data_IF_447458515280
#
_entry.id   IF_447458515280
#
_cell.length_a   1.000
_cell.length_b   1.000
_cell.length_c   1.000
_cell.angle_alpha   90.00
_cell.angle_beta   90.00
_cell.angle_gamma   90.00
#
_symmetry.space_group_name_H-M   'P 1'
#
loop_
_entity.id
_entity.type
_entity.pdbx_description
1 polymer ?
#
# COMPACT_ATOMS: atom_id res chain seq x y z
N UNK A 1 13.64 18.03 -21.53
CA UNK A 1 12.97 18.46 -19.82
C UNK A 1 13.85 17.71 -18.44
N UNK A 2 13.95 18.56 -17.75
CA UNK A 2 14.45 17.93 -16.65
C UNK A 2 13.77 17.63 -15.66
N UNK A 3 13.65 16.50 -15.01
CA UNK A 3 12.27 16.30 -14.08
C UNK A 3 12.74 16.16 -12.70
N UNK A 4 12.24 17.15 -11.65
CA UNK A 4 13.11 16.86 -10.49
C UNK A 4 12.20 15.82 -9.88
N UNK A 5 13.50 14.96 -8.90
CA UNK A 5 13.19 14.13 -7.85
C UNK A 5 12.24 14.40 -6.75
N UNK A 6 10.83 13.75 -6.15
CA UNK A 6 10.20 14.74 -5.20
C UNK A 6 10.56 13.58 -4.22
N UNK A 7 10.73 12.95 -4.18
CA UNK A 7 11.19 11.63 -2.75
C UNK A 7 11.62 10.34 -3.45
N UNK A 8 12.32 9.28 -2.90
CA UNK A 8 13.18 8.00 -3.07
C UNK A 8 12.67 7.11 -1.93
N UNK A 9 11.95 5.66 -2.05
CA UNK A 9 12.18 5.15 -0.93
C UNK A 9 12.77 3.49 -1.35
N UNK A 10 13.08 3.04 -0.85
CA UNK A 10 14.03 1.79 -1.53
C UNK A 10 13.54 0.65 -0.20
N UNK A 11 13.14 -0.14 -1.37
CA UNK A 11 12.83 -1.88 -1.09
C UNK A 11 14.08 -2.77 -1.00
N UNK A 12 15.47 -2.47 -0.96
CA UNK A 12 16.37 -3.72 -1.19
C UNK A 12 16.54 -4.06 -0.03
N UNK A 13 16.96 -5.41 0.12
CA UNK A 13 17.15 -6.24 1.40
C UNK A 13 18.52 -5.89 1.58
N UNK A 14 19.18 -5.75 2.55
CA UNK A 14 20.65 -5.83 2.75
C UNK A 14 21.18 -6.33 2.41
N UNK A 15 20.71 -8.01 1.94
CA UNK A 15 21.24 -9.17 1.74
C UNK A 15 20.95 -10.05 0.60
N UNK A 16 20.48 -8.59 -0.70
CA UNK A 16 19.70 -9.24 -2.15
C UNK A 16 18.74 -9.88 -1.97
N UNK A 17 18.19 -10.91 -0.82
CA UNK A 17 17.37 -12.02 -0.75
C UNK A 17 15.33 -11.86 -0.98
N UNK A 18 15.47 -10.76 -0.03
CA UNK A 18 14.40 -10.48 0.75
C UNK A 18 13.73 -8.98 0.25
N UNK A 19 14.28 -8.69 -0.62
CA UNK A 19 13.66 -7.37 -0.80
C UNK A 19 12.26 -7.02 -1.29
N UNK A 20 11.74 -6.02 -1.19
CA UNK A 20 9.84 -5.63 -2.43
C UNK A 20 9.96 -5.58 -3.63
N UNK A 21 8.95 -6.02 -4.18
CA UNK A 21 8.82 -5.65 -5.50
C UNK A 21 7.21 -4.87 -5.68
N UNK A 22 7.66 -4.22 -6.48
CA UNK A 22 6.28 -3.33 -6.46
C UNK A 22 5.43 -3.94 -7.87
N UNK A 23 4.43 -3.97 -7.52
CA UNK A 23 3.09 -5.11 -7.99
C UNK A 23 2.13 -3.98 -8.51
N UNK A 24 1.83 -3.12 -7.61
CA UNK A 24 0.52 -2.26 -8.43
C UNK A 24 0.85 -0.57 -8.11
N UNK A 25 0.90 0.10 -9.03
CA UNK A 25 1.03 1.31 -8.45
C UNK A 25 0.24 2.58 -9.56
N UNK A 26 -0.11 3.50 -8.61
CA UNK A 26 -0.81 4.35 -9.39
C UNK A 26 -1.10 5.65 -8.35
N UNK A 27 -1.05 6.65 -9.37
CA UNK A 27 -1.58 8.58 -8.67
C UNK A 27 -3.23 8.82 -8.78
N UNK A 28 -3.26 9.08 -7.47
CA UNK A 28 -4.99 9.93 -7.65
C UNK A 28 -5.09 10.58 -8.51
N UNK A 29 -6.31 11.02 -9.66
CA UNK A 29 -6.48 12.20 -10.68
C UNK A 29 -5.69 13.48 -9.96
N UNK A 30 -5.74 13.33 -9.15
CA UNK A 30 -5.16 15.41 -8.48
C UNK A 30 -3.80 15.28 -8.48
N UNK A 31 -2.99 14.38 -8.65
CA UNK A 31 -1.72 13.47 -8.72
C UNK A 31 -1.24 14.11 -7.11
N UNK A 32 -1.95 14.02 -6.21
CA UNK A 32 -1.65 14.44 -4.84
C UNK A 32 -1.10 13.40 -4.14
N UNK A 33 -1.51 12.11 -4.41
CA UNK A 33 -1.22 10.73 -4.21
C UNK A 33 -0.45 9.68 -4.71
N UNK A 34 0.59 9.29 -4.81
CA UNK A 34 1.07 7.72 -5.19
C UNK A 34 1.13 6.35 -4.40
N UNK A 35 -0.34 5.65 -5.06
CA UNK A 35 -0.13 4.54 -4.05
C UNK A 35 0.64 3.33 -4.80
N UNK A 36 1.10 2.83 -3.94
CA UNK A 36 1.86 1.59 -4.42
C UNK A 36 1.71 0.22 -3.69
N UNK A 37 1.10 -1.69 -4.27
CA UNK A 37 1.47 -2.52 -3.21
C UNK A 37 2.92 -3.24 -3.54
N UNK A 38 3.18 -3.67 -2.71
CA UNK A 38 4.60 -4.71 -2.74
C UNK A 38 4.71 -6.00 -2.47
N UNK A 39 5.36 -6.36 -2.89
CA UNK A 39 5.22 -8.33 -2.77
C UNK A 39 6.42 -8.50 -1.94
N UNK A 40 6.94 -9.53 -0.99
CA UNK A 40 8.33 -9.89 -0.87
C UNK A 40 8.53 -10.63 -1.89
N UNK A 41 10.20 -10.76 -2.17
CA UNK A 41 10.49 -11.38 -3.18
C UNK A 41 11.16 -12.83 -2.61
N UNK A 42 10.96 -12.84 -0.91
CA UNK A 42 12.10 -13.91 -0.58
C UNK A 42 11.49 -15.17 0.18
N UNK A 43 9.96 -15.36 -0.38
CA UNK A 43 8.76 -16.10 -0.17
C UNK A 43 8.24 -16.00 1.10
N UNK A 44 8.85 -15.11 1.65
CA UNK A 44 7.99 -14.79 3.36
C UNK A 44 6.69 -13.96 3.08
N UNK A 45 5.62 -14.31 3.29
CA UNK A 45 4.10 -14.05 3.66
C UNK A 45 3.74 -13.84 2.18
N UNK A 46 3.37 -14.48 1.54
CA UNK A 46 3.43 -14.95 0.23
C UNK A 46 1.63 -13.71 0.41
N UNK A 47 0.97 -14.33 1.48
CA UNK A 47 -0.40 -13.51 1.60
C UNK A 47 -0.23 -11.79 1.71
N UNK A 48 0.98 -11.30 2.49
CA UNK A 48 0.75 -10.03 2.84
C UNK A 48 1.18 -9.27 2.17
N UNK A 49 0.67 -8.38 0.83
CA UNK A 49 0.53 -7.55 0.01
C UNK A 49 0.99 -5.87 0.67
N UNK A 50 1.96 -5.50 1.20
CA UNK A 50 1.92 -4.26 1.99
C UNK A 50 1.83 -3.04 1.32
N UNK A 51 1.09 -2.29 1.71
CA UNK A 51 0.77 -1.26 0.54
C UNK A 51 1.18 0.44 1.65
N UNK A 52 1.61 0.87 -0.02
CA UNK A 52 1.87 2.43 0.73
C UNK A 52 1.43 3.67 -0.24
N UNK A 53 1.48 4.79 0.71
CA UNK A 53 1.04 5.93 -0.16
C UNK A 53 1.89 6.83 -0.06
N UNK A 54 2.82 7.43 -1.15
CA UNK A 54 3.49 8.74 -1.00
C UNK A 54 2.40 10.20 -0.57
N UNK A 55 2.55 11.06 0.08
CA UNK A 55 1.77 12.30 0.18
C UNK A 55 2.64 13.47 -0.56
N UNK A 56 2.19 14.01 -1.44
CA UNK A 56 3.06 14.71 -2.44
C UNK A 56 3.35 16.46 -1.67
N UNK A 57 1.75 16.72 -0.77
CA UNK A 57 2.16 18.03 -0.04
C UNK A 57 2.97 17.82 1.17
N UNK A 58 3.03 16.65 1.63
CA UNK A 58 3.69 16.53 2.97
C UNK A 58 5.15 15.76 2.65
N UNK A 59 5.33 15.51 1.35
CA UNK A 59 6.63 14.52 1.10
C UNK A 59 7.08 13.66 1.97
N UNK A 60 5.91 12.92 2.07
CA UNK A 60 6.29 12.02 3.00
C UNK A 60 5.55 10.28 2.45
N UNK A 61 6.74 8.97 2.81
CA UNK A 61 5.56 8.00 2.28
C UNK A 61 5.44 7.53 3.39
N UNK A 62 3.65 6.97 3.51
CA UNK A 62 3.15 5.91 4.87
C UNK A 62 2.55 4.80 4.29
N UNK A 63 2.29 3.62 5.33
CA UNK A 63 2.21 2.84 4.97
C UNK A 63 0.79 2.22 5.26
N UNK A 64 -0.60 2.32 4.18
CA UNK A 64 -1.82 1.85 4.31
C UNK A 64 -1.93 0.71 5.38
N UNK A 65 -1.11 -0.41 5.38
CA UNK A 65 -1.54 -1.10 6.83
C UNK A 65 -1.40 -0.81 7.87
N UNK A 66 -1.31 0.32 8.39
CA UNK A 66 -0.99 0.79 9.92
C UNK A 66 -2.63 1.65 10.16
N UNK A 67 -3.22 1.91 9.37
CA UNK A 67 -4.55 2.74 9.27
C UNK A 67 -5.91 1.40 8.52
N UNK A 68 -5.19 0.57 8.08
CA UNK A 68 -6.76 -0.64 8.23
C UNK A 68 -6.37 -1.90 8.04
N UNK A 69 -4.97 -2.54 9.16
CA UNK A 69 -4.78 -3.55 9.44
C UNK A 69 -3.64 -4.30 8.08
N UNK A 70 -3.25 -5.45 8.06
CA UNK A 70 -2.35 -6.20 7.12
C UNK A 70 -3.27 -6.25 5.45
N UNK A 71 -2.83 -5.82 4.57
CA UNK A 71 -3.10 -5.88 3.16
C UNK A 71 -3.10 -7.30 2.37
N UNK A 72 -4.09 -7.94 2.40
CA UNK A 72 -3.92 -9.30 1.69
C UNK A 72 -4.16 -9.89 1.03
N UNK A 73 -4.34 -8.50 -0.47
CA UNK A 73 -4.93 -8.39 -1.97
C UNK A 73 -4.06 -7.59 -2.71
N UNK A 74 -3.35 -8.12 -3.54
CA UNK A 74 -2.24 -7.56 -4.83
C UNK A 74 -2.97 -6.17 -4.86
N UNK A 75 -4.33 -6.04 -5.53
CA UNK A 75 -4.91 -5.05 -6.32
C UNK A 75 -6.08 -4.47 -5.48
N UNK A 76 -5.39 -2.63 -4.94
CA UNK A 76 -6.12 -1.82 -4.50
C UNK A 76 -7.09 -1.07 -5.48
N UNK A 77 -8.15 -0.16 -5.19
CA UNK A 77 -8.77 0.64 -6.06
C UNK A 77 -8.37 1.92 -5.20
N UNK A 78 -7.96 2.85 -6.51
CA UNK A 78 -7.86 4.18 -6.14
C UNK A 78 -8.92 5.00 -6.66
N UNK A 79 -9.56 6.05 -5.93
CA UNK A 79 -11.43 6.64 -6.53
C UNK A 79 -10.90 8.33 -6.16
N UNK A 80 -11.58 9.05 -6.82
CA UNK A 80 -11.25 10.22 -7.01
C UNK A 80 -12.05 10.47 -5.56
N UNK A 81 -11.77 11.48 -4.91
CA UNK A 81 -10.45 12.77 -4.65
C UNK A 81 -9.15 11.54 -4.08
N UNK A 82 -9.27 11.39 -3.13
CA UNK A 82 -8.25 10.14 -2.65
C UNK A 82 -8.30 9.19 -2.10
N UNK A 83 -9.61 8.67 -2.30
CA UNK A 83 -10.17 7.00 -1.83
C UNK A 83 -9.24 6.32 -1.91
N UNK A 84 -8.99 5.22 -0.92
CA UNK A 84 -7.95 3.89 -1.65
C UNK A 84 -9.13 2.63 -0.76
N UNK A 85 -9.33 1.95 -1.29
CA UNK A 85 -9.82 0.48 -0.99
C UNK A 85 -9.28 -0.45 -1.44
N UNK A 86 -8.83 -1.07 0.14
CA UNK A 86 -7.82 -2.33 -0.40
C UNK A 86 -8.62 -3.63 0.65
N UNK A 87 -8.27 -4.50 0.50
CA UNK A 87 -9.02 -5.96 1.43
C UNK A 87 -7.65 -6.51 2.19
N UNK A 88 -8.11 -6.50 3.08
CA UNK A 88 -7.81 -6.34 4.77
C UNK A 88 -7.62 -7.97 5.27
N UNK A 89 -7.05 -8.46 6.12
CA UNK A 89 -6.84 -9.50 6.86
C UNK A 89 -7.91 -9.47 7.81
N UNK A 90 -8.97 -10.42 8.28
CA UNK A 90 -9.63 -10.11 9.05
C UNK A 90 -9.60 -10.92 10.32
N UNK A 91 -10.45 -10.25 11.54
CA UNK A 91 -9.88 -10.58 12.67
C UNK A 91 -10.23 -12.01 13.23
N UNK A 92 -9.60 -12.25 14.47
CA UNK A 92 -10.30 -13.37 14.71
C UNK A 92 -11.73 -13.68 15.64
N UNK A 93 -11.88 -12.62 15.51
CA UNK A 93 -13.90 -12.57 16.20
C UNK A 93 -14.94 -13.07 15.00
N UNK A 94 -14.50 -12.67 13.78
CA UNK A 94 -15.03 -13.54 12.67
C UNK A 94 -14.45 -14.52 11.55
N UNK A 95 -14.33 -15.92 12.11
CA UNK A 95 -13.71 -16.98 10.95
C UNK A 95 -13.80 -16.57 9.64
N UNK A 96 -15.32 -16.57 9.39
CA UNK A 96 -15.27 -16.12 7.60
C UNK A 96 -14.42 -15.30 7.33
N UNK A 97 -14.59 -13.51 8.13
CA UNK A 97 -13.08 -13.16 7.56
C UNK A 97 -11.73 -13.25 7.73
N UNK A 98 -11.40 -14.37 8.52
CA UNK A 98 -9.75 -14.72 8.35
C UNK A 98 -9.99 -15.28 6.99
N UNK A 99 -10.51 -16.13 6.82
CA UNK A 99 -10.29 -16.95 5.70
C UNK A 99 -10.36 -15.73 4.02
N UNK A 100 -11.71 -14.72 4.23
CA UNK A 100 -11.60 -14.30 2.95
C UNK A 100 -11.10 -12.34 2.62
N UNK A 101 -10.93 -12.12 4.24
CA UNK A 101 -10.80 -10.66 4.29
C UNK A 101 -11.85 -9.88 4.32
N UNK A 102 -12.04 -8.60 4.23
CA UNK A 102 -12.69 -7.72 3.93
C UNK A 102 -12.30 -6.23 2.85
N UNK A 103 -12.97 -5.69 2.66
CA UNK A 103 -12.92 -4.38 1.72
C UNK A 103 -12.97 -3.39 2.96
N UNK A 104 -11.39 -2.88 3.32
CA UNK A 104 -11.23 -1.60 4.02
C UNK A 104 -11.17 -0.07 3.05
N UNK A 105 -12.26 0.83 3.71
CA UNK A 105 -12.00 2.53 2.99
C UNK A 105 -11.41 3.26 3.60
N UNK A 106 -10.61 4.21 2.97
CA UNK A 106 -9.72 5.49 3.89
C UNK A 106 -9.60 6.28 2.90
N UNK A 107 -9.69 7.32 3.66
CA UNK A 107 -9.14 8.74 2.83
C UNK A 107 -7.70 8.77 2.77
N UNK A 108 -7.30 9.03 2.23
CA UNK A 108 -5.55 9.03 2.21
C UNK A 108 -5.23 10.35 2.71
N UNK A 109 -6.06 11.40 2.20
CA UNK A 109 -5.47 12.86 3.39
C UNK A 109 -6.00 12.56 4.67
N UNK A 110 -6.79 12.14 5.30
CA UNK A 110 -7.59 11.50 6.76
C UNK A 110 -6.13 10.91 7.51
N UNK A 111 -5.34 10.68 6.91
CA UNK A 111 -4.38 9.33 7.86
C UNK A 111 -2.78 10.17 7.80
N UNK A 112 -2.74 10.83 9.14
CA UNK A 112 -1.76 11.13 9.19
C UNK A 112 -1.38 10.79 10.64
#
# INVERSE_FOLDING_TARGET
MTGAVLATKSFKSPDGEHGRNVQKAEWSPDSQFFVFSTASSGGHSPWHWQTYFYDRKRKVFKEVDDFTGPVIKRNFKLNAPDWIEVQVQGTTSDPMDIANGHPEKRRLSALH
#
